data_IF_897155017272
#
_entry.id   IF_897155017272
#
_cell.length_a   1.000
_cell.length_b   1.000
_cell.length_c   1.000
_cell.angle_alpha   90.00
_cell.angle_beta   90.00
_cell.angle_gamma   90.00
#
_symmetry.space_group_name_H-M   'P 1'
#
loop_
_entity.id
_entity.type
_entity.pdbx_description
1 polymer ?
#
# COMPACT_ATOMS: atom_id res chain seq x y z
N UNK A 1 -27.13 -0.66 9.24
CA UNK A 1 -27.89 -2.03 9.50
C UNK A 1 -27.71 -3.25 9.50
N UNK A 2 -26.58 -3.90 8.36
CA UNK A 2 -25.74 -4.97 8.50
C UNK A 2 -25.43 -5.70 9.84
N UNK A 3 -24.61 -5.07 10.80
CA UNK A 3 -24.15 -5.01 11.77
C UNK A 3 -25.39 -5.57 12.79
N UNK A 4 -26.86 -4.58 13.19
CA UNK A 4 -26.92 -4.92 13.65
C UNK A 4 -28.31 -6.11 13.76
N UNK A 5 -28.93 -6.55 12.41
CA UNK A 5 -28.93 -7.41 12.08
C UNK A 5 -28.55 -9.21 12.16
N UNK A 6 -26.99 -8.60 11.89
CA UNK A 6 -25.86 -9.57 12.53
C UNK A 6 -26.11 -9.60 13.64
N UNK A 7 -25.68 -8.82 14.79
CA UNK A 7 -25.60 -9.87 16.27
C UNK A 7 -26.78 -10.07 16.80
N UNK A 8 -28.37 -9.33 16.04
CA UNK A 8 -29.40 -9.88 16.47
C UNK A 8 -29.48 -11.30 16.00
N UNK A 9 -29.48 -11.97 15.22
CA UNK A 9 -29.40 -13.32 14.25
C UNK A 9 -28.27 -14.33 14.80
N UNK A 10 -27.21 -13.77 15.16
CA UNK A 10 -26.31 -14.51 15.82
C UNK A 10 -26.51 -14.56 16.93
N UNK A 11 -27.25 -13.86 18.06
CA UNK A 11 -27.42 -14.15 19.25
C UNK A 11 -28.79 -15.06 19.55
N UNK A 12 -29.75 -14.85 18.50
CA UNK A 12 -30.60 -16.16 18.78
C UNK A 12 -29.79 -17.30 18.47
N UNK A 13 -29.04 -17.29 17.37
CA UNK A 13 -28.48 -19.08 17.21
C UNK A 13 -27.96 -19.35 17.99
N UNK A 14 -26.96 -18.69 18.76
CA UNK A 14 -26.28 -19.18 20.18
C UNK A 14 -27.10 -19.19 21.21
N UNK A 15 -28.59 -18.57 21.62
CA UNK A 15 -29.08 -18.68 22.09
C UNK A 15 -30.04 -20.82 22.12
N UNK A 16 -30.31 -20.85 21.09
CA UNK A 16 -31.02 -21.91 20.45
C UNK A 16 -30.24 -23.23 20.88
N UNK A 17 -28.78 -23.55 19.83
CA UNK A 17 -27.79 -24.21 19.32
C UNK A 17 -27.15 -24.03 20.96
N UNK A 18 -26.41 -23.45 21.17
CA UNK A 18 -25.00 -23.59 22.24
C UNK A 18 -25.20 -23.42 23.45
N UNK A 19 -26.62 -23.43 24.11
CA UNK A 19 -26.62 -22.84 25.19
C UNK A 19 -26.51 -24.12 26.38
N UNK A 20 -26.46 -25.21 25.68
CA UNK A 20 -25.60 -26.29 26.59
C UNK A 20 -24.30 -26.27 26.85
N UNK A 21 -23.57 -25.60 25.50
CA UNK A 21 -22.67 -25.74 25.46
C UNK A 21 -21.43 -24.96 25.99
N UNK A 22 -22.34 -22.98 26.26
CA UNK A 22 -21.61 -22.22 26.97
C UNK A 22 -22.00 -22.66 28.28
N UNK A 23 -23.13 -23.20 29.12
CA UNK A 23 -23.03 -23.17 30.73
C UNK A 23 -22.15 -24.89 31.13
N UNK A 24 -21.53 -25.70 29.57
CA UNK A 24 -20.53 -26.34 30.26
C UNK A 24 -18.98 -25.78 30.07
N UNK A 25 -18.88 -24.43 29.29
CA UNK A 25 -17.41 -23.65 29.40
C UNK A 25 -17.20 -23.06 30.69
N UNK A 26 -15.98 -23.44 31.16
CA UNK A 26 -15.37 -23.15 32.75
C UNK A 26 -14.76 -22.22 32.39
N UNK A 27 -15.61 -20.68 32.89
CA UNK A 27 -14.69 -19.38 33.02
C UNK A 27 -13.67 -19.29 33.59
N UNK A 28 -12.38 -19.51 33.10
CA UNK A 28 -11.04 -18.61 33.53
C UNK A 28 -10.75 -17.72 33.41
N UNK A 29 -10.12 -16.97 34.12
CA UNK A 29 -9.80 -15.73 33.82
C UNK A 29 -9.01 -15.46 32.82
N UNK A 30 -7.83 -16.52 32.55
CA UNK A 30 -6.87 -16.63 31.34
C UNK A 30 -8.11 -17.01 29.94
N UNK A 31 -9.06 -17.26 29.90
CA UNK A 31 -10.12 -17.38 28.92
C UNK A 31 -10.75 -16.04 28.35
N UNK A 32 -11.10 -15.43 29.72
CA UNK A 32 -12.11 -14.07 29.54
C UNK A 32 -11.06 -13.12 28.75
N UNK A 33 -9.52 -13.06 29.70
CA UNK A 33 -8.48 -12.18 28.72
C UNK A 33 -7.93 -12.54 27.26
N UNK A 34 -8.23 -13.67 27.08
CA UNK A 34 -7.80 -14.05 25.98
C UNK A 34 -9.17 -13.32 24.59
N UNK A 35 -10.15 -13.55 25.18
CA UNK A 35 -11.20 -13.46 24.08
C UNK A 35 -11.34 -11.69 24.63
N UNK A 36 -11.10 -10.97 25.41
CA UNK A 36 -10.82 -9.15 25.58
C UNK A 36 -9.78 -8.96 24.80
N UNK A 37 -8.42 -9.91 24.77
CA UNK A 37 -7.56 -9.53 23.98
C UNK A 37 -7.90 -9.69 22.24
N UNK A 38 -8.27 -10.72 21.83
CA UNK A 38 -9.43 -10.97 20.59
C UNK A 38 -10.19 -9.90 20.29
N UNK A 39 -10.84 -9.48 21.23
CA UNK A 39 -11.83 -8.35 20.72
C UNK A 39 -11.24 -6.97 20.61
N UNK A 40 -10.39 -6.87 21.20
CA UNK A 40 -8.91 -5.39 20.88
C UNK A 40 -8.84 -5.75 19.92
N UNK A 41 -7.85 -6.74 19.65
CA UNK A 41 -7.28 -7.00 18.53
C UNK A 41 -7.79 -6.93 16.91
N UNK A 42 -9.10 -7.64 17.15
CA UNK A 42 -9.96 -7.04 16.21
C UNK A 42 -11.00 -5.64 15.38
N UNK A 43 -10.90 -5.26 16.78
CA UNK A 43 -11.46 -3.41 16.64
C UNK A 43 -10.31 -2.83 16.19
N UNK A 44 -8.80 -2.75 16.87
CA UNK A 44 -7.78 -2.38 16.37
C UNK A 44 -7.98 -2.72 14.79
N UNK A 45 -7.71 -3.65 14.40
CA UNK A 45 -7.58 -4.06 12.90
C UNK A 45 -8.31 -3.90 12.20
N UNK A 46 -9.73 -3.87 12.03
CA UNK A 46 -10.99 -3.01 11.61
C UNK A 46 -11.31 -1.82 11.30
N UNK A 47 -10.70 -1.05 12.76
CA UNK A 47 -10.63 0.30 12.41
C UNK A 47 -9.29 1.16 11.64
N UNK A 48 -8.09 0.53 11.78
CA UNK A 48 -7.30 0.77 11.23
C UNK A 48 -6.80 0.14 9.72
N UNK A 49 -7.54 -0.74 9.18
CA UNK A 49 -7.84 -1.50 7.86
C UNK A 49 -8.08 -0.21 6.43
N UNK A 50 -9.59 0.20 7.15
CA UNK A 50 -10.29 1.39 6.16
C UNK A 50 -9.47 2.67 6.03
N UNK A 51 -8.01 2.71 7.08
CA UNK A 51 -7.60 4.12 7.39
C UNK A 51 -6.52 3.87 6.59
N UNK A 52 -5.35 2.63 6.37
CA UNK A 52 -4.65 2.08 5.91
C UNK A 52 -4.66 2.08 4.01
N UNK A 53 -6.13 1.70 3.96
CA UNK A 53 -6.79 1.17 2.89
C UNK A 53 -7.22 2.42 2.01
N UNK A 54 -6.43 3.65 2.85
CA UNK A 54 -7.13 5.29 2.26
C UNK A 54 -6.06 5.91 1.48
N UNK A 55 -4.75 5.19 2.84
CA UNK A 55 -3.24 6.10 2.63
C UNK A 55 -2.67 5.08 1.33
N UNK A 56 -2.67 3.93 1.22
CA UNK A 56 -1.71 2.97 1.21
C UNK A 56 -2.78 2.06 -0.56
N UNK A 57 -3.67 2.37 -0.53
CA UNK A 57 -4.47 1.18 -1.48
C UNK A 57 -5.41 -0.38 -1.11
N UNK A 58 -5.83 -0.60 -1.73
CA UNK A 58 -5.98 -2.25 -1.58
C UNK A 58 -4.68 -3.11 -1.88
N UNK A 59 -3.99 -2.74 -2.43
CA UNK A 59 -2.55 -3.40 -2.86
C UNK A 59 -2.01 -3.65 -1.54
N UNK A 60 -1.02 -2.43 -1.71
CA UNK A 60 -0.09 -2.30 -0.47
C UNK A 60 -0.89 -3.06 1.11
N UNK A 61 -2.27 -2.73 1.15
CA UNK A 61 -2.72 -3.73 2.04
C UNK A 61 -2.51 -5.07 2.32
N UNK A 62 -2.67 -5.60 0.78
CA UNK A 62 -3.32 -7.21 0.63
C UNK A 62 -1.50 -7.57 0.46
N UNK A 63 -0.38 -6.52 0.35
CA UNK A 63 0.88 -7.10 0.57
C UNK A 63 1.30 -7.46 2.21
N UNK A 64 0.65 -6.10 2.75
CA UNK A 64 0.92 -6.39 4.22
C UNK A 64 -0.26 -7.27 4.80
N UNK A 65 -1.21 -8.12 4.35
CA UNK A 65 -1.83 -8.65 5.26
C UNK A 65 -1.08 -10.41 4.72
N UNK A 66 -0.59 -10.33 3.76
CA UNK A 66 0.37 -11.62 3.26
C UNK A 66 1.64 -11.41 4.08
N UNK A 67 2.64 -10.70 3.94
CA UNK A 67 3.37 -10.21 5.34
C UNK A 67 2.94 -10.84 6.56
N UNK A 68 2.04 -10.31 7.10
CA UNK A 68 1.59 -10.26 8.59
C UNK A 68 0.95 -12.24 8.87
N UNK A 69 0.61 -12.78 7.59
CA UNK A 69 -0.10 -13.80 7.89
C UNK A 69 1.21 -14.70 7.81
N UNK A 70 2.87 -14.17 7.18
CA UNK A 70 3.86 -14.87 7.69
C UNK A 70 4.82 -15.21 9.03
N UNK A 71 4.24 -13.74 9.77
CA UNK A 71 4.80 -13.58 10.95
C UNK A 71 4.09 -14.40 11.42
N UNK A 72 2.49 -14.36 11.83
CA UNK A 72 1.93 -15.41 12.11
C UNK A 72 2.14 -17.22 12.46
N UNK A 73 2.91 -17.49 11.34
CA UNK A 73 3.37 -18.44 11.28
C UNK A 73 4.67 -18.75 11.90
N UNK A 74 5.19 -17.61 11.65
CA UNK A 74 6.63 -17.74 12.30
C UNK A 74 7.05 -17.50 14.23
N UNK A 75 5.88 -16.97 14.26
CA UNK A 75 5.61 -16.89 15.66
C UNK A 75 5.31 -18.17 16.36
N UNK A 76 4.53 -18.85 15.36
CA UNK A 76 4.31 -20.16 16.12
C UNK A 76 4.86 -21.21 16.35
N UNK A 77 6.26 -21.41 14.75
CA UNK A 77 7.43 -22.29 14.92
C UNK A 77 8.31 -21.78 15.74
N UNK A 78 8.35 -20.58 16.24
CA UNK A 78 9.18 -19.90 17.16
C UNK A 78 9.04 -20.54 18.49
N UNK A 79 7.92 -20.04 18.81
CA UNK A 79 7.51 -19.91 20.22
C UNK A 79 6.78 -21.17 20.46
N UNK A 80 6.01 -22.37 20.05
CA UNK A 80 5.28 -23.29 20.27
C UNK A 80 6.14 -24.41 19.53
N UNK A 81 7.08 -24.19 19.38
CA UNK A 81 8.26 -25.63 18.58
C UNK A 81 7.36 -26.64 17.83
N UNK A 82 6.51 -26.15 17.23
CA UNK A 82 5.69 -27.67 16.80
C UNK A 82 6.52 -28.13 15.29
N UNK A 83 6.69 -29.46 15.13
CA UNK A 83 7.25 -29.93 13.63
C UNK A 83 6.90 -29.42 12.73
N UNK A 84 7.64 -29.25 12.08
CA UNK A 84 7.17 -28.19 10.63
C UNK A 84 6.73 -29.41 9.74
N UNK A 85 5.41 -28.99 9.34
CA UNK A 85 4.53 -29.96 8.36
C UNK A 85 5.13 -29.79 7.12
N UNK A 86 5.44 -30.21 6.19
CA UNK A 86 5.85 -30.17 4.71
C UNK A 86 5.10 -28.77 3.83
N UNK A 87 3.63 -28.98 3.96
CA UNK A 87 2.81 -27.44 4.03
C UNK A 87 3.25 -26.51 4.05
N UNK A 88 4.25 -25.88 5.28
CA UNK A 88 4.18 -24.75 5.15
C UNK A 88 5.47 -24.15 4.19
N UNK A 89 6.14 -25.43 3.82
CA UNK A 89 7.52 -24.89 2.61
C UNK A 89 6.77 -24.59 1.59
N UNK A 90 5.38 -25.14 1.53
CA UNK A 90 4.54 -25.51 -0.18
C UNK A 90 3.93 -23.79 0.71
N UNK A 91 3.37 -23.18 1.40
CA UNK A 91 3.18 -21.96 1.27
C UNK A 91 3.94 -20.69 1.44
N UNK A 92 5.16 -20.97 1.93
CA UNK A 92 6.13 -20.15 1.58
C UNK A 92 6.55 -19.87 0.14
N UNK A 93 6.87 -21.11 -0.59
CA UNK A 93 6.70 -21.23 -1.90
C UNK A 93 5.54 -20.21 -2.75
N UNK A 94 4.53 -20.86 -2.34
CA UNK A 94 3.03 -20.13 -3.40
C UNK A 94 3.16 -18.56 -2.80
N UNK A 95 3.47 -18.14 -1.41
CA UNK A 95 3.61 -16.76 -1.24
C UNK A 95 5.03 -15.84 -2.04
N UNK A 96 5.55 -16.92 -1.99
CA UNK A 96 7.23 -16.10 -2.96
C UNK A 96 6.84 -15.72 -4.41
N UNK A 97 5.82 -17.07 -4.44
CA UNK A 97 5.57 -16.61 -6.41
C UNK A 97 4.59 -15.52 -6.51
N UNK A 98 3.68 -15.58 -5.28
CA UNK A 98 2.43 -14.52 -5.80
C UNK A 98 3.44 -12.99 -5.61
N UNK A 99 3.86 -13.27 -4.88
CA UNK A 99 4.88 -12.01 -4.31
C UNK A 99 5.82 -11.34 -5.75
N UNK A 100 6.73 -12.49 -6.46
CA UNK A 100 7.11 -11.79 -7.57
C UNK A 100 6.49 -11.74 -8.54
N UNK A 101 5.40 -12.10 -9.37
CA UNK A 101 4.42 -11.92 -9.77
C UNK A 101 3.67 -10.96 -10.27
N UNK A 102 3.48 -9.76 -8.76
CA UNK A 102 2.87 -9.23 -8.46
C UNK A 102 3.80 -8.02 -8.24
N UNK A 103 5.03 -8.07 -7.62
CA UNK A 103 5.98 -6.72 -7.63
C UNK A 103 6.29 -6.99 -9.61
N UNK A 104 6.41 -7.84 -10.42
CA UNK A 104 7.43 -7.68 -12.19
C UNK A 104 6.00 -6.88 -13.05
N UNK A 105 4.25 -6.85 -12.18
CA UNK A 105 3.24 -6.12 -13.00
C UNK A 105 3.41 -4.59 -12.49
N UNK A 106 3.84 -4.65 -11.15
CA UNK A 106 4.10 -3.31 -10.48
C UNK A 106 5.31 -2.49 -11.71
N UNK A 107 6.45 -3.09 -11.68
CA UNK A 107 6.86 -3.09 -12.22
C UNK A 107 7.16 -2.28 -13.91
N UNK A 108 6.40 -3.36 -14.20
CA UNK A 108 5.87 -3.11 -15.91
C UNK A 108 5.02 -1.78 -16.10
N UNK A 109 4.34 -1.10 -15.20
CA UNK A 109 3.01 0.17 -15.08
C UNK A 109 3.99 0.95 -14.57
N UNK A 110 5.07 0.60 -13.78
CA UNK A 110 6.14 2.03 -13.33
C UNK A 110 6.95 2.36 -14.44
N UNK A 111 7.50 1.37 -14.96
CA UNK A 111 8.63 1.96 -16.40
C UNK A 111 7.47 2.63 -17.78
N UNK A 112 6.24 2.10 -18.04
CA UNK A 112 5.37 2.99 -18.69
C UNK A 112 4.94 4.24 -18.26
N UNK A 113 4.92 4.62 -17.01
CA UNK A 113 4.75 5.65 -16.35
C UNK A 113 5.81 6.34 -16.49
N UNK A 114 6.48 5.90 -16.10
CA UNK A 114 7.96 6.93 -16.40
C UNK A 114 8.24 7.24 -17.73
N UNK A 115 8.35 6.26 -18.85
CA UNK A 115 8.52 6.45 -20.26
C UNK A 115 7.23 7.64 -20.71
N UNK A 116 6.28 7.86 -20.03
CA UNK A 116 5.30 8.66 -20.48
C UNK A 116 5.26 10.02 -19.79
N UNK A 117 6.18 10.02 -18.88
CA UNK A 117 6.74 11.36 -18.00
C UNK A 117 7.77 12.16 -18.69
N UNK A 118 8.78 11.28 -19.14
CA UNK A 118 9.75 11.52 -19.79
C UNK A 118 9.91 12.10 -20.90
N UNK A 119 8.37 11.55 -21.59
CA UNK A 119 8.13 11.91 -22.74
C UNK A 119 7.35 13.17 -22.84
N UNK A 120 6.60 13.42 -21.83
CA UNK A 120 6.03 14.91 -20.96
C UNK A 120 6.66 15.98 -21.28
N UNK A 121 7.46 15.67 -20.51
CA UNK A 121 8.70 16.93 -19.70
C UNK A 121 9.24 17.19 -21.08
N UNK A 122 9.71 16.16 -22.39
CA UNK A 122 10.71 16.53 -23.28
C UNK A 122 9.63 17.40 -24.30
N UNK A 123 8.39 17.54 -24.40
CA UNK A 123 7.02 18.70 -25.41
C UNK A 123 7.51 19.93 -24.51
N UNK A 124 7.49 20.10 -23.04
CA UNK A 124 7.76 21.53 -22.92
C UNK A 124 8.70 22.10 -23.01
N UNK A 125 9.54 21.95 -23.51
CA UNK A 125 10.62 22.75 -24.04
C UNK A 125 10.62 22.99 -25.50
N UNK A 126 9.80 23.69 -26.17
CA UNK A 126 9.92 24.58 -26.86
C UNK A 126 9.98 25.99 -27.30
N UNK A 127 11.14 26.52 -28.08
CA UNK A 127 12.01 27.93 -28.07
C UNK A 127 10.76 28.99 -28.25
N UNK A 128 10.88 29.50 -26.72
CA UNK A 128 10.48 31.04 -26.73
C UNK A 128 10.46 31.89 -27.81
N UNK A 129 10.05 32.04 -29.01
CA UNK A 129 10.34 33.18 -29.91
C UNK A 129 10.06 34.62 -28.73
N UNK A 130 10.81 34.86 -29.07
CA UNK A 130 10.61 36.27 -27.94
C UNK A 130 10.68 37.18 -29.19
N UNK A 131 9.12 38.23 -29.86
CA UNK A 131 9.60 39.35 -30.65
C UNK A 131 8.53 40.07 -29.96
N UNK A 132 9.50 41.36 -29.21
CA UNK A 132 9.30 42.47 -29.38
C UNK A 132 8.41 43.07 -27.96
N UNK A 133 8.67 44.12 -26.93
CA UNK A 133 9.08 45.31 -26.81
C UNK A 133 10.14 46.15 -26.25
N UNK A 134 11.07 46.40 -26.69
CA UNK A 134 11.88 47.19 -25.39
C UNK A 134 13.24 46.60 -24.95
N UNK A 135 14.34 47.08 -24.99
CA UNK A 135 15.20 47.83 -24.95
C UNK A 135 16.33 47.81 -25.62
N UNK A 136 16.01 48.69 -26.80
CA UNK A 136 17.57 49.59 -27.25
C UNK A 136 18.48 49.87 -26.91
N UNK A 137 19.56 48.96 -26.64
CA UNK A 137 20.79 49.25 -26.30
C UNK A 137 22.09 48.39 -27.11
N UNK A 138 21.99 47.76 -27.99
CA UNK A 138 22.47 46.64 -28.59
C UNK A 138 22.82 47.26 -30.21
N UNK A 139 21.97 48.22 -30.62
CA UNK A 139 22.08 48.19 -32.27
C UNK A 139 23.31 49.34 -32.67
N UNK A 140 23.42 50.08 -31.69
CA UNK A 140 24.00 51.39 -31.18
C UNK A 140 25.65 51.02 -31.50
N UNK A 141 26.22 49.65 -30.47
CA UNK A 141 27.38 49.50 -29.84
C UNK A 141 27.84 48.50 -31.26
N UNK A 142 27.00 48.07 -32.19
CA UNK A 142 27.51 47.19 -33.29
C UNK A 142 27.67 48.14 -34.44
N UNK A 143 27.06 49.05 -34.90
CA UNK A 143 27.31 50.33 -36.07
C UNK A 143 28.38 50.72 -35.92
N UNK A 144 28.71 51.07 -34.61
CA UNK A 144 30.04 51.95 -34.26
C UNK A 144 31.41 50.79 -34.36
N UNK A 145 31.50 49.72 -34.08
CA UNK A 145 32.20 48.66 -34.20
C UNK A 145 32.57 48.68 -35.91
N UNK A 146 31.91 48.65 -36.73
CA UNK A 146 31.74 48.20 -37.84
C UNK A 146 32.56 49.81 -39.21
N UNK A 147 31.99 51.06 -38.46
CA UNK A 147 32.63 52.42 -39.19
C UNK A 147 33.97 52.47 -38.54
N UNK A 148 34.80 52.23 -37.48
CA UNK A 148 35.80 52.12 -36.83
C UNK A 148 37.04 51.11 -37.82
N UNK A 149 36.68 49.71 -38.59
CA UNK A 149 37.26 49.14 -39.28
C UNK A 149 37.04 50.12 -41.34
N UNK A 150 36.31 51.03 -40.82
CA UNK A 150 36.46 51.62 -42.52
C UNK A 150 37.14 52.49 -42.12
N UNK A 151 38.27 52.98 -41.87
CA UNK A 151 39.01 54.19 -41.42
C UNK A 151 40.03 54.32 -40.95
N UNK A 152 40.76 52.92 -41.23
CA UNK A 152 42.24 52.86 -41.15
C UNK A 152 42.66 51.95 -42.39
#
# INVERSE_FOLDING_TARGET
MLGLFGVLVSTIQILIFERKSVEAIVWSPIMISLFAGYGIAGFMFYTITPFVLKMSGATLLNLSLLTSDMWAVAIRVFFYQQQINWLYYLAFTVVAIGLIIYSLNENSSADATAASTEAAAHYQQLPSEDNSTGSGSNLDRKERKQQEAHIC
#
